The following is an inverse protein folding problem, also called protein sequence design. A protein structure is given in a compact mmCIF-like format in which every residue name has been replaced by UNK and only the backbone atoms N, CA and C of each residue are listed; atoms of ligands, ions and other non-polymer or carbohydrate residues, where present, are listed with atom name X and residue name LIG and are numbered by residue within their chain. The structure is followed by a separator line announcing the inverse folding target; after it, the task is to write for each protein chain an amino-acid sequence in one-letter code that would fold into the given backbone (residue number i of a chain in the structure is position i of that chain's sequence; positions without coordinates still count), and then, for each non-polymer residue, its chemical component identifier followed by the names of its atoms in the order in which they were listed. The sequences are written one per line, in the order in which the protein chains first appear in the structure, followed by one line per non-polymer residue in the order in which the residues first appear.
data_IF_052560712726
#
_entry.id   IF_052560712726
#
_cell.length_a   1.000
_cell.length_b   1.000
_cell.length_c   1.000
_cell.angle_alpha   90.00
_cell.angle_beta   90.00
_cell.angle_gamma   90.00
#
_symmetry.space_group_name_H-M   'P 1'
#
loop_
_entity.id
_entity.type
_entity.pdbx_description
1 polymer ?
#
# COMPACT_ATOMS: atom_id res chain seq x y z
N UNK A 1 20.18 -18.49 5.56
CA UNK A 1 20.41 -17.38 5.09
C UNK A 1 20.51 -17.61 3.88
N UNK A 2 19.39 -17.46 2.92
CA UNK A 2 19.17 -17.42 1.82
C UNK A 2 20.75 -16.95 1.15
N UNK A 3 20.64 -17.42 -0.46
CA UNK A 3 22.19 -16.94 -1.29
C UNK A 3 22.37 -15.58 -1.45
N UNK A 4 21.35 -14.72 -0.91
CA UNK A 4 21.63 -13.31 -1.22
C UNK A 4 21.67 -12.19 0.22
N UNK A 5 22.09 -13.37 1.30
CA UNK A 5 21.78 -12.29 2.66
C UNK A 5 20.58 -12.11 2.90
N UNK A 6 19.12 -12.54 2.70
CA UNK A 6 18.05 -12.57 3.17
C UNK A 6 18.14 -13.89 4.27
N UNK A 7 17.02 -13.21 5.48
CA UNK A 7 16.56 -14.53 6.85
C UNK A 7 15.65 -15.06 6.13
N UNK A 8 14.92 -16.12 6.12
CA UNK A 8 13.55 -16.73 6.09
C UNK A 8 13.50 -17.10 7.74
N UNK A 9 12.43 -16.44 8.78
CA UNK A 9 11.88 -16.52 9.96
C UNK A 9 10.25 -17.61 9.62
N UNK A 10 10.53 -18.97 10.50
CA UNK A 10 9.64 -19.61 10.46
C UNK A 10 8.92 -19.39 12.01
N UNK A 11 7.93 -18.71 11.50
CA UNK A 11 6.93 -18.73 13.03
C UNK A 11 6.12 -19.79 13.65
N UNK A 12 5.53 -19.93 14.79
CA UNK A 12 4.39 -21.20 15.17
C UNK A 12 3.45 -21.19 14.98
N UNK A 13 3.18 -19.71 14.94
CA UNK A 13 1.55 -19.91 14.31
C UNK A 13 1.13 -18.14 13.29
N UNK A 14 0.09 -18.00 12.99
CA UNK A 14 -0.38 -16.89 12.13
C UNK A 14 -0.49 -15.95 13.02
N UNK A 15 -0.86 -16.16 14.43
CA UNK A 15 -1.00 -14.74 15.55
C UNK A 15 0.65 -13.86 15.69
N UNK A 16 1.27 -15.03 15.72
CA UNK A 16 2.60 -14.76 15.52
C UNK A 16 3.04 -13.90 14.54
N UNK A 17 2.76 -14.48 13.65
CA UNK A 17 3.40 -13.53 12.21
C UNK A 17 2.64 -12.12 11.60
N UNK A 18 0.70 -12.26 11.77
CA UNK A 18 0.40 -10.75 12.54
C UNK A 18 0.51 -10.18 13.31
N UNK A 19 1.42 -10.54 14.59
CA UNK A 19 2.17 -9.40 15.01
C UNK A 19 3.74 -8.85 14.71
N UNK A 20 4.30 -10.07 14.27
CA UNK A 20 5.34 -9.82 13.83
C UNK A 20 5.23 -8.97 12.34
N UNK A 21 4.26 -8.83 11.77
CA UNK A 21 4.08 -7.65 10.60
C UNK A 21 4.05 -6.55 10.82
N UNK A 22 3.16 -6.07 12.24
CA UNK A 22 2.32 -4.91 12.99
C UNK A 22 3.98 -4.58 13.85
N UNK A 23 4.41 -5.21 14.27
CA UNK A 23 6.00 -4.34 14.88
C UNK A 23 7.51 -4.90 14.09
N UNK A 24 7.11 -4.78 13.17
CA UNK A 24 8.72 -5.71 12.31
C UNK A 24 9.70 -4.38 12.70
N UNK A 25 9.46 -3.02 12.76
CA UNK A 25 10.27 -1.84 12.98
C UNK A 25 11.12 -2.40 13.72
N UNK A 26 10.30 -2.56 15.47
CA UNK A 26 11.02 -2.57 16.41
C UNK A 26 11.86 -4.08 16.85
N UNK A 27 11.00 -4.80 16.17
CA UNK A 27 11.53 -6.44 15.86
C UNK A 27 13.23 -6.12 15.19
N UNK A 28 12.99 -5.31 13.65
CA UNK A 28 14.80 -4.84 13.50
C UNK A 28 15.54 -4.50 13.99
N UNK A 29 15.14 -2.98 14.62
CA UNK A 29 16.10 -2.75 15.46
C UNK A 29 16.39 -3.52 16.84
N UNK A 30 15.55 -4.24 17.42
CA UNK A 30 16.44 -5.65 18.54
C UNK A 30 17.05 -6.15 17.28
N UNK A 31 16.72 -6.83 16.38
CA UNK A 31 17.95 -7.60 15.23
C UNK A 31 19.12 -7.56 14.87
N UNK A 32 19.05 -6.33 15.56
CA UNK A 32 20.78 -5.65 15.14
C UNK A 32 20.59 -4.44 13.73
N UNK A 33 19.70 -4.04 13.36
CA UNK A 33 19.22 -2.54 13.13
C UNK A 33 19.54 -2.70 11.49
N UNK A 34 20.37 -3.73 11.07
CA UNK A 34 21.59 -3.52 9.70
C UNK A 34 20.13 -4.31 8.58
N UNK A 35 19.00 -5.02 9.02
CA UNK A 35 17.55 -5.68 8.21
C UNK A 35 17.16 -4.53 7.61
N UNK A 36 16.51 -4.64 6.36
CA UNK A 36 15.42 -3.58 6.05
C UNK A 36 14.73 -4.72 5.91
N UNK A 37 13.48 -4.68 6.31
CA UNK A 37 12.23 -5.11 5.44
C UNK A 37 11.44 -3.96 5.00
N UNK A 38 11.01 -4.92 3.36
CA UNK A 38 11.10 -4.74 2.29
C UNK A 38 9.71 -4.89 2.32
N UNK A 39 8.20 -4.07 2.52
CA UNK A 39 6.99 -3.99 2.04
C UNK A 39 6.80 -4.36 0.37
N UNK A 40 6.17 -5.51 0.43
CA UNK A 40 5.62 -6.19 -0.83
C UNK A 40 4.75 -5.13 -1.45
N UNK A 41 4.35 -4.19 -2.34
CA UNK A 41 3.41 -3.28 -2.37
C UNK A 41 3.07 -3.31 -3.99
N UNK A 42 1.87 -3.67 -4.48
CA UNK A 42 1.41 -3.84 -5.88
C UNK A 42 0.86 -2.57 -6.04
N UNK A 43 0.96 -2.64 -7.36
CA UNK A 43 -0.15 -1.25 -8.25
C UNK A 43 -1.20 -1.69 -8.33
N UNK A 44 -2.84 -1.22 -8.03
CA UNK A 44 -4.05 -1.93 -8.18
C UNK A 44 -5.00 -0.45 -8.80
N UNK A 45 -5.21 -0.89 -9.71
CA UNK A 45 -6.26 0.23 -10.72
C UNK A 45 -7.76 0.50 -9.62
N UNK A 46 -7.96 1.39 -9.36
CA UNK A 46 -9.38 2.16 -8.60
C UNK A 46 -10.16 2.34 -10.12
N UNK A 47 -11.22 1.98 -10.20
CA UNK A 47 -12.37 2.07 -11.02
C UNK A 47 -13.39 2.96 -10.68
N UNK A 48 -13.70 4.60 -11.34
CA UNK A 48 -15.05 5.12 -11.31
C UNK A 48 -14.36 6.74 -10.42
N UNK A 49 -13.12 7.04 -10.16
CA UNK A 49 -12.89 7.59 -9.27
C UNK A 49 -13.19 8.68 -10.25
N UNK A 50 -13.80 9.97 -9.84
CA UNK A 50 -14.12 11.20 -10.42
C UNK A 50 -12.63 11.72 -10.53
N UNK A 51 -12.93 12.51 -11.91
CA UNK A 51 -11.79 13.31 -12.39
C UNK A 51 -11.92 14.90 -11.62
N UNK A 52 -12.44 14.97 -11.19
CA UNK A 52 -12.48 16.28 -10.04
C UNK A 52 -12.31 15.84 -8.68
N UNK A 53 -11.95 14.70 -8.44
CA UNK A 53 -11.73 13.86 -6.95
C UNK A 53 -9.57 14.46 -6.25
N UNK A 54 -9.58 15.04 -5.35
CA UNK A 54 -8.88 16.08 -5.19
C UNK A 54 -8.10 14.25 -4.14
N UNK A 55 -6.88 13.52 -4.82
CA UNK A 55 -6.33 12.30 -4.17
C UNK A 55 -5.69 13.07 -3.04
N UNK A 56 -4.91 14.41 -2.88
CA UNK A 56 -4.00 15.27 -1.77
C UNK A 56 -4.97 15.11 -0.69
N UNK A 57 -6.05 15.56 -0.61
CA UNK A 57 -7.21 15.60 0.48
C UNK A 57 -6.70 14.19 1.72
N UNK A 58 -7.32 15.01 2.42
CA UNK A 58 -6.59 14.18 4.03
C UNK A 58 -7.58 13.63 3.89
N UNK A 59 -7.98 11.83 4.11
CA UNK A 59 -8.69 11.01 3.71
C UNK A 59 -9.12 10.43 2.86
N UNK A 60 -8.17 11.07 1.26
CA UNK A 60 -8.58 10.40 0.57
C UNK A 60 -8.53 9.56 -0.50
N UNK A 61 -7.39 8.53 0.58
CA UNK A 61 -7.27 7.17 -0.20
C UNK A 61 -8.26 6.16 1.00
N UNK A 62 -8.59 6.62 2.12
CA UNK A 62 -9.56 5.88 2.73
C UNK A 62 -11.07 5.46 2.25
N UNK A 63 -11.35 7.14 1.28
CA UNK A 63 -12.85 7.25 0.79
C UNK A 63 -12.90 6.06 -0.73
N UNK A 64 -11.43 6.23 -1.47
CA UNK A 64 -11.22 5.65 -2.68
C UNK A 64 -11.18 4.12 -2.54
N UNK A 65 -10.13 4.04 -1.22
CA UNK A 65 -10.31 2.55 -1.03
C UNK A 65 -11.67 1.63 -0.84
N UNK A 66 -12.50 2.56 0.51
CA UNK A 66 -13.46 1.83 0.67
C UNK A 66 -14.69 1.96 -0.40
N UNK A 67 -14.92 2.36 -1.58
CA UNK A 67 -15.44 2.59 -2.92
C UNK A 67 -14.88 1.68 -3.50
N UNK A 68 -13.71 1.16 -3.42
CA UNK A 68 -13.38 0.12 -4.66
C UNK A 68 -13.24 -1.33 -3.50
N UNK A 69 -14.08 -1.55 -2.01
CA UNK A 69 -14.01 -2.55 -1.30
C UNK A 69 -12.17 -2.83 -1.00
N UNK A 70 -11.46 -2.52 -0.54
CA UNK A 70 -10.89 -2.40 0.16
C UNK A 70 -10.73 -2.08 1.72
N UNK A 71 -9.39 -2.46 2.42
CA UNK A 71 -9.87 -2.75 3.86
C UNK A 71 -9.21 -1.04 3.92
N UNK A 72 -9.57 -0.53 5.20
CA UNK A 72 -8.64 0.64 5.74
C UNK A 72 -7.18 0.47 5.67
N UNK A 73 -6.12 1.82 5.52
CA UNK A 73 -4.89 1.36 5.31
C UNK A 73 -4.20 0.81 4.23
N UNK A 74 -5.45 0.03 3.63
CA UNK A 74 -4.50 -0.88 2.21
C UNK A 74 -3.88 -0.30 1.03
N UNK A 75 -4.17 0.92 1.07
CA UNK A 75 -3.79 1.82 -0.04
C UNK A 75 -2.04 3.25 0.53
N UNK A 76 -1.44 3.18 0.47
CA UNK A 76 -0.68 3.56 0.67
C UNK A 76 -0.56 5.36 -0.02
N UNK A 77 -0.48 5.18 -1.35
CA UNK A 77 -0.18 6.22 -2.29
C UNK A 77 -1.38 6.02 -3.57
N UNK A 78 -1.61 6.80 -4.44
CA UNK A 78 -2.32 6.82 -5.36
C UNK A 78 -1.87 7.80 -6.42
N UNK A 79 -2.33 7.74 -7.49
CA UNK A 79 -1.93 8.63 -8.72
C UNK A 79 -2.72 8.43 -9.79
N UNK A 80 -2.67 9.60 -10.71
CA UNK A 80 -3.90 8.93 -11.50
C UNK A 80 -3.00 8.50 -12.91
N UNK A 81 -3.25 7.31 -13.27
CA UNK A 81 -2.96 6.49 -14.55
C UNK A 81 -2.22 7.82 -15.80
N UNK A 82 -3.46 8.14 -16.43
CA UNK A 82 -3.17 9.59 -17.12
C UNK A 82 -3.19 10.92 -16.27
N UNK A 83 -2.19 11.70 -16.56
CA UNK A 83 -2.73 13.24 -15.46
C UNK A 83 -3.70 13.32 -16.33
N UNK A 84 -3.92 14.60 -14.99
CA UNK A 84 -5.13 15.21 -15.51
C UNK A 84 -5.07 16.06 -16.68
N UNK A 85 -4.39 16.88 -17.24
CA UNK A 85 -4.09 17.61 -18.77
C UNK A 85 -4.09 16.39 -19.75
N UNK A 86 -4.08 15.04 -19.86
CA UNK A 86 -4.20 14.38 -20.79
C UNK A 86 -5.54 13.26 -20.93
N UNK A 87 -6.83 13.94 -19.62
CA UNK A 87 -8.07 13.16 -19.75
C UNK A 87 -8.68 13.71 -20.73
N UNK A 88 -10.01 13.37 -21.26
CA UNK A 88 -10.57 13.63 -22.39
C UNK A 88 -11.45 14.21 -21.88
N UNK A 89 -11.56 15.46 -22.99
CA UNK A 89 -13.15 16.94 -22.53
C UNK A 89 -13.67 16.03 -22.14
N UNK A 90 -14.50 16.61 -20.77
CA UNK A 90 -16.28 15.93 -20.28
C UNK A 90 -15.46 14.60 -20.15
N UNK A 91 -14.71 14.11 -19.72
CA UNK A 91 -14.41 12.35 -19.20
C UNK A 91 -15.23 13.14 -17.25
N UNK A 92 -16.09 12.12 -17.05
CA UNK A 92 -16.34 12.37 -15.17
C UNK A 92 -15.68 11.35 -14.59
N UNK A 93 -14.86 10.98 -14.99
CA UNK A 93 -14.65 9.52 -13.73
C UNK A 93 -12.95 9.25 -14.72
N UNK A 94 -11.87 8.29 -14.17
CA UNK A 94 -11.07 7.76 -14.42
C UNK A 94 -11.42 6.16 -15.15
N UNK A 95 -11.20 5.85 -15.75
CA UNK A 95 -11.03 4.33 -16.13
C UNK A 95 -10.03 3.81 -16.13
#
# INVERSE_FOLDING_TARGET
ILRRGGALLHLNDEAAARWLKANMGDFLTRMGGTTVYKEWLCNVVMRFVPVSFDLAAEGALGVVGSDNNLLEGALVKARWIKPLERQKPGQRVAH
#
